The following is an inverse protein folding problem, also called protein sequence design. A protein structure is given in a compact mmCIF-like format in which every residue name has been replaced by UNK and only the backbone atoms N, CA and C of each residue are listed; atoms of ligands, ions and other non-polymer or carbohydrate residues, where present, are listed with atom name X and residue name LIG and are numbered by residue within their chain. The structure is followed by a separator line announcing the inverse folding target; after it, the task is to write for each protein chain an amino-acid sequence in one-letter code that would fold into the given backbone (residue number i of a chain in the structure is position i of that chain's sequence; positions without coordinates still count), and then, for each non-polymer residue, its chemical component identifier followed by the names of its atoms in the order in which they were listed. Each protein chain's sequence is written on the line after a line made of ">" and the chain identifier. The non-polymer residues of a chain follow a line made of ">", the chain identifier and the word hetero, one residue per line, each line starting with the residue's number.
data_IF_793783792374
#
_entry.id   IF_793783792374
#
_cell.length_a   1.000
_cell.length_b   1.000
_cell.length_c   1.000
_cell.angle_alpha   90.00
_cell.angle_beta   90.00
_cell.angle_gamma   90.00
#
_symmetry.space_group_name_H-M   'P 1'
#
loop_
_entity.id
_entity.type
_entity.pdbx_description
1 polymer ?
#
# COMPACT_ATOMS: atom_id res chain seq x y z
N UNK A 1 -40.26 11.05 -59.19
CA UNK A 1 -40.30 11.87 -57.86
C UNK A 1 -40.13 10.88 -56.83
N UNK A 2 -39.86 10.58 -56.24
CA UNK A 2 -39.33 9.79 -54.29
C UNK A 2 -38.75 10.93 -53.73
N UNK A 3 -39.31 10.67 -52.12
CA UNK A 3 -38.47 11.45 -51.40
C UNK A 3 -37.57 10.76 -50.91
N UNK A 4 -36.56 12.29 -50.38
CA UNK A 4 -35.51 11.64 -49.67
C UNK A 4 -35.63 11.74 -48.26
N UNK A 5 -35.53 10.60 -47.27
CA UNK A 5 -35.69 10.23 -46.17
C UNK A 5 -34.83 11.21 -45.32
N UNK A 6 -34.73 12.01 -44.12
CA UNK A 6 -33.29 12.39 -43.49
C UNK A 6 -33.11 11.51 -42.80
N UNK A 7 -32.45 10.42 -42.56
CA UNK A 7 -31.11 10.14 -42.11
C UNK A 7 -30.12 10.67 -41.82
N UNK A 8 -30.22 12.17 -40.88
CA UNK A 8 -29.11 12.32 -40.48
C UNK A 8 -29.70 13.32 -39.27
N UNK A 9 -30.53 13.05 -38.33
CA UNK A 9 -30.30 13.01 -36.86
C UNK A 9 -28.83 12.57 -35.94
N UNK A 10 -27.68 13.05 -36.86
CA UNK A 10 -26.28 12.71 -35.83
C UNK A 10 -27.33 12.73 -34.20
N UNK A 11 -26.62 11.24 -33.76
CA UNK A 11 -26.87 11.33 -32.21
C UNK A 11 -25.68 12.17 -31.61
N UNK A 12 -25.54 13.42 -31.56
CA UNK A 12 -24.72 13.91 -30.58
C UNK A 12 -25.22 14.08 -29.46
N UNK A 13 -24.36 12.79 -28.73
CA UNK A 13 -24.60 13.23 -27.15
C UNK A 13 -24.46 14.67 -26.56
N UNK A 14 -25.21 15.06 -25.89
CA UNK A 14 -24.94 16.06 -25.13
C UNK A 14 -23.70 16.25 -24.47
N UNK A 15 -22.91 17.27 -24.73
CA UNK A 15 -21.47 17.70 -23.94
C UNK A 15 -21.64 17.81 -22.65
N UNK A 16 -21.15 17.06 -21.71
CA UNK A 16 -21.52 17.70 -20.78
C UNK A 16 -20.73 18.79 -20.09
N UNK A 17 -22.09 19.44 -19.39
CA UNK A 17 -21.46 20.77 -19.00
C UNK A 17 -20.45 20.93 -17.91
N UNK A 18 -19.15 21.41 -18.19
CA UNK A 18 -18.29 21.79 -17.81
C UNK A 18 -18.25 21.51 -15.94
N UNK A 19 -19.49 22.25 -15.62
CA UNK A 19 -19.10 22.56 -14.13
C UNK A 19 -19.60 20.88 -13.93
N UNK A 20 -20.38 20.10 -14.41
CA UNK A 20 -20.37 18.54 -14.02
C UNK A 20 -19.38 18.09 -14.54
N UNK A 21 -19.11 18.28 -15.34
CA UNK A 21 -17.02 17.47 -15.26
C UNK A 21 -16.59 17.86 -14.64
N UNK A 22 -16.47 18.85 -13.85
CA UNK A 22 -15.49 19.43 -12.77
C UNK A 22 -15.51 18.70 -11.40
N UNK A 23 -17.19 18.50 -11.28
CA UNK A 23 -17.83 17.91 -9.63
C UNK A 23 -17.51 15.86 -10.06
N UNK A 24 -17.36 15.67 -11.20
CA UNK A 24 -17.47 14.37 -11.29
C UNK A 24 -15.48 13.99 -11.11
N UNK A 25 -14.72 14.90 -11.74
CA UNK A 25 -13.50 14.55 -11.54
C UNK A 25 -12.96 14.53 -9.72
N UNK A 26 -13.35 15.73 -9.41
CA UNK A 26 -13.59 15.99 -7.90
C UNK A 26 -13.52 14.79 -6.71
N UNK A 27 -14.83 14.14 -7.22
CA UNK A 27 -15.05 13.18 -6.15
C UNK A 27 -14.42 11.93 -6.50
N UNK A 28 -14.23 11.79 -7.85
CA UNK A 28 -13.06 10.72 -8.54
C UNK A 28 -11.62 11.22 -7.41
N UNK A 29 -11.78 12.22 -7.57
CA UNK A 29 -10.29 12.46 -6.83
C UNK A 29 -10.02 12.16 -5.52
N UNK A 30 -11.12 11.93 -4.63
CA UNK A 30 -11.54 12.32 -3.11
C UNK A 30 -11.92 10.68 -3.18
N UNK A 31 -12.19 10.10 -3.67
CA UNK A 31 -11.81 8.73 -3.85
C UNK A 31 -10.26 7.74 -3.64
N UNK A 32 -9.71 8.42 -4.71
CA UNK A 32 -8.54 8.03 -5.07
C UNK A 32 -7.85 8.47 -4.00
N UNK A 33 -8.05 9.56 -3.02
CA UNK A 33 -7.49 10.20 -2.04
C UNK A 33 -7.71 8.79 -0.82
N UNK A 34 -9.17 8.94 -0.80
CA UNK A 34 -9.16 7.97 0.30
C UNK A 34 -8.53 6.62 0.32
N UNK A 35 -8.76 5.83 -1.02
CA UNK A 35 -8.41 4.61 -0.89
C UNK A 35 -6.68 4.19 -0.67
N UNK A 36 -5.85 5.32 -0.96
CA UNK A 36 -4.60 5.77 -1.04
C UNK A 36 -4.35 5.50 0.56
N UNK A 37 -4.78 6.64 1.11
CA UNK A 37 -5.25 6.54 2.67
C UNK A 37 -5.64 5.17 3.06
N UNK A 38 -6.51 4.50 2.65
CA UNK A 38 -6.78 3.02 3.30
C UNK A 38 -6.25 2.08 3.06
N UNK A 39 -5.47 1.96 2.00
CA UNK A 39 -4.78 0.68 1.51
C UNK A 39 -3.24 1.15 2.77
N UNK A 40 -2.97 2.22 2.60
CA UNK A 40 -1.55 2.51 3.80
C UNK A 40 -2.01 1.97 4.84
N UNK A 41 -3.04 2.49 5.45
CA UNK A 41 -2.96 2.04 6.85
C UNK A 41 -3.23 0.27 6.89
N UNK A 42 -3.77 0.01 6.08
CA UNK A 42 -4.29 -1.44 5.97
C UNK A 42 -2.50 -2.20 5.82
N UNK A 43 -1.69 -1.59 4.75
CA UNK A 43 -0.41 -2.27 4.88
C UNK A 43 0.32 -2.10 5.97
N UNK A 44 -0.15 -1.19 6.90
CA UNK A 44 0.95 -0.66 7.95
C UNK A 44 0.01 -1.37 8.92
N UNK A 45 -1.06 -2.09 9.03
CA UNK A 45 -1.25 -2.90 9.72
C UNK A 45 -1.38 -4.45 10.29
N UNK A 46 -0.89 -4.57 8.94
CA UNK A 46 -0.06 -6.35 7.93
C UNK A 46 1.18 -6.06 8.70
N UNK A 47 1.73 -5.01 8.51
CA UNK A 47 3.35 -4.91 8.74
C UNK A 47 3.43 -5.25 10.61
N UNK A 48 2.63 -4.40 10.66
CA UNK A 48 2.68 -4.52 12.56
C UNK A 48 2.22 -5.89 13.21
N UNK A 49 1.36 -6.64 12.11
CA UNK A 49 0.94 -7.80 12.40
C UNK A 49 1.80 -8.83 12.75
N UNK A 50 2.83 -8.68 11.47
CA UNK A 50 3.65 -9.41 11.26
C UNK A 50 5.15 -9.44 12.11
N UNK A 51 5.60 -8.59 12.38
CA UNK A 51 6.43 -7.96 13.38
C UNK A 51 5.57 -8.46 14.79
N UNK A 52 4.51 -8.30 15.11
CA UNK A 52 4.03 -8.76 16.76
C UNK A 52 3.87 -10.28 16.87
N UNK A 53 3.18 -10.85 15.72
CA UNK A 53 3.15 -12.15 15.73
C UNK A 53 3.70 -13.38 15.20
N UNK A 54 4.67 -12.89 14.31
CA UNK A 54 6.01 -13.64 13.98
C UNK A 54 7.31 -13.32 13.91
N UNK A 55 7.42 -12.47 13.56
CA UNK A 55 9.13 -11.28 14.00
C UNK A 55 9.58 -11.97 15.17
N UNK A 56 8.95 -11.49 16.48
CA UNK A 56 9.10 -11.29 17.73
C UNK A 56 9.38 -12.98 18.63
N UNK A 57 7.99 -13.47 18.35
CA UNK A 57 8.39 -14.82 18.59
C UNK A 57 9.13 -15.80 18.04
N UNK A 58 9.95 -15.79 16.65
CA UNK A 58 10.79 -16.39 15.41
C UNK A 58 12.08 -15.67 16.97
N UNK A 59 12.45 -14.49 17.23
CA UNK A 59 13.20 -13.80 18.00
C UNK A 59 13.73 -14.38 18.79
N UNK A 60 12.40 -14.51 19.91
CA UNK A 60 12.79 -15.19 21.08
C UNK A 60 12.90 -16.40 21.38
N UNK A 61 12.76 -17.29 20.18
CA UNK A 61 12.82 -19.19 20.39
C UNK A 61 14.40 -19.24 19.72
N UNK A 62 14.82 -18.20 19.05
CA UNK A 62 16.34 -18.17 18.36
C UNK A 62 16.57 -19.39 17.53
N UNK A 63 15.29 -20.02 16.85
CA UNK A 63 14.90 -20.91 15.86
C UNK A 63 15.43 -21.14 14.69
N UNK A 64 15.88 -19.78 14.23
CA UNK A 64 16.05 -18.95 12.92
C UNK A 64 17.12 -17.57 12.91
N UNK A 65 17.64 -17.46 11.50
CA UNK A 65 18.00 -15.70 11.31
C UNK A 65 17.19 -15.26 11.37
N UNK A 66 16.71 -14.43 12.08
CA UNK A 66 15.68 -13.41 11.94
C UNK A 66 15.81 -12.19 11.25
N UNK A 67 16.87 -11.82 11.52
CA UNK A 67 16.87 -10.42 11.18
C UNK A 67 17.60 -10.57 9.48
N UNK A 68 17.98 -11.94 9.24
CA UNK A 68 18.66 -11.86 7.75
C UNK A 68 16.67 -12.22 6.86
N UNK A 69 15.98 -13.27 7.66
CA UNK A 69 14.85 -13.56 6.96
C UNK A 69 13.67 -12.66 6.58
N UNK A 70 13.92 -11.55 7.54
CA UNK A 70 13.18 -10.35 8.02
C UNK A 70 13.75 -9.05 7.16
N UNK A 71 15.22 -9.05 7.27
CA UNK A 71 15.83 -8.02 6.76
C UNK A 71 15.14 -6.64 7.57
N UNK A 72 15.39 -5.28 7.33
CA UNK A 72 14.89 -4.28 7.90
C UNK A 72 13.22 -3.89 7.75
N UNK A 73 12.49 -4.94 7.88
CA UNK A 73 11.38 -4.68 8.18
C UNK A 73 10.57 -3.89 9.38
N UNK A 74 11.24 -3.71 10.08
CA UNK A 74 10.94 -3.08 11.33
C UNK A 74 10.94 -2.11 11.01
N UNK A 75 12.17 -1.25 10.58
CA UNK A 75 12.63 0.16 9.46
C UNK A 75 11.39 0.41 8.97
N UNK A 76 10.77 -0.76 7.91
CA UNK A 76 10.22 -0.27 6.83
C UNK A 76 8.56 -0.09 7.01
N UNK A 77 8.35 -0.48 8.78
CA UNK A 77 7.29 -0.53 9.26
C UNK A 77 6.83 0.90 9.75
N UNK A 78 8.36 1.72 10.44
CA UNK A 78 8.45 3.23 11.28
C UNK A 78 8.37 3.76 9.86
N UNK A 79 8.78 3.90 8.23
CA UNK A 79 8.48 4.54 7.34
C UNK A 79 7.02 4.70 6.58
N UNK A 80 6.36 3.48 7.35
CA UNK A 80 5.46 3.65 6.42
C UNK A 80 4.40 4.15 7.40
N UNK A 81 4.54 3.84 8.85
CA UNK A 81 3.75 5.00 9.96
C UNK A 81 4.06 5.83 9.78
N UNK A 82 5.55 6.85 9.39
CA UNK A 82 5.20 8.13 9.25
C UNK A 82 4.85 8.42 8.07
N UNK A 83 4.71 7.54 6.48
CA UNK A 83 3.85 8.23 5.53
C UNK A 83 2.39 8.15 5.81
N UNK A 84 2.15 7.25 6.61
CA UNK A 84 0.21 7.20 6.97
C UNK A 84 -0.09 8.76 7.57
N UNK A 85 0.71 8.92 8.51
CA UNK A 85 0.61 10.11 9.26
C UNK A 85 0.39 11.51 8.98
N UNK A 86 1.62 11.34 7.66
CA UNK A 86 1.70 13.14 6.82
C UNK A 86 0.42 12.76 6.12
N UNK A 87 0.09 11.78 5.20
CA UNK A 87 -1.62 11.35 4.87
C UNK A 87 -2.28 11.68 5.11
N UNK A 88 -2.45 11.55 6.76
CA UNK A 88 -4.11 11.41 7.03
C UNK A 88 -3.68 13.17 7.83
N UNK A 89 -2.30 13.68 8.14
CA UNK A 89 -2.23 15.27 8.36
C UNK A 89 -2.96 15.96 6.89
N UNK A 90 -2.47 15.79 5.88
CA UNK A 90 -2.84 16.48 4.79
C UNK A 90 -4.05 16.06 3.38
N UNK A 91 -4.81 14.92 4.95
CA UNK A 91 -5.98 14.56 4.35
C UNK A 91 -7.12 15.20 5.38
N UNK A 92 -6.59 15.96 6.71
CA UNK A 92 -7.63 16.80 7.76
C UNK A 92 -8.05 17.62 7.22
N UNK A 93 -7.48 18.72 5.58
CA UNK A 93 -7.82 19.59 5.36
C UNK A 93 -9.98 19.40 5.13
N UNK A 94 -10.56 19.99 4.95
CA UNK A 94 -11.48 19.98 4.68
C UNK A 94 -12.34 20.34 3.35
N UNK A 95 -11.74 21.16 2.97
CA UNK A 95 -11.91 21.38 1.40
C UNK A 95 -11.11 20.52 0.56
N UNK A 96 -12.01 19.58 0.06
CA UNK A 96 -11.17 18.81 -1.27
C UNK A 96 -10.39 19.54 -2.32
N UNK A 97 -10.56 20.83 -2.76
CA UNK A 97 -9.69 21.54 -3.92
C UNK A 97 -8.84 21.75 -3.27
N UNK A 98 -8.62 21.99 -2.37
CA UNK A 98 -7.43 22.85 -1.17
C UNK A 98 -6.25 21.18 -0.85
N UNK A 99 -6.67 20.05 -0.47
CA UNK A 99 -5.76 19.14 -0.60
C UNK A 99 -4.44 19.13 -1.39
N UNK A 100 -3.58 18.88 -0.87
CA UNK A 100 -2.01 18.70 -1.60
C UNK A 100 -1.66 17.46 -1.14
N UNK A 101 -1.76 16.49 -1.36
CA UNK A 101 -1.04 15.37 -1.56
C UNK A 101 0.31 14.71 -2.03
N UNK A 102 0.37 15.41 -2.77
CA UNK A 102 1.82 15.52 -3.86
C UNK A 102 2.93 15.47 -2.61
N UNK A 103 2.88 16.58 -2.32
CA UNK A 103 3.88 17.14 -1.03
C UNK A 103 4.39 16.08 -0.23
N UNK A 104 3.21 15.17 0.10
CA UNK A 104 3.25 14.27 1.40
C UNK A 104 4.97 13.32 0.77
N UNK A 105 4.94 12.81 -0.61
CA UNK A 105 5.34 11.91 -1.40
C UNK A 105 6.54 12.37 -2.02
N UNK A 106 7.21 14.11 -1.85
CA UNK A 106 7.83 14.29 -2.23
C UNK A 106 8.88 14.21 -1.00
N UNK A 107 8.46 14.70 0.14
CA UNK A 107 9.06 15.03 1.49
C UNK A 107 9.38 13.37 1.93
N UNK A 108 8.50 12.43 1.78
CA UNK A 108 8.82 11.13 1.93
C UNK A 108 9.60 10.55 1.32
N UNK A 109 10.15 10.95 0.34
CA UNK A 109 10.88 10.13 -1.11
C UNK A 109 12.23 9.82 -0.53
N UNK A 110 13.04 10.40 0.13
CA UNK A 110 14.48 9.99 0.76
C UNK A 110 14.22 9.02 1.14
N UNK A 111 13.42 8.86 2.67
CA UNK A 111 13.46 7.21 3.51
C UNK A 111 12.52 6.31 2.57
N UNK A 112 11.85 6.79 1.99
CA UNK A 112 11.59 4.87 1.28
C UNK A 112 12.48 4.90 0.42
N UNK A 113 13.20 5.22 -0.68
CA UNK A 113 13.90 4.64 -1.18
C UNK A 113 15.16 4.49 -0.37
N UNK A 114 16.06 5.15 0.70
CA UNK A 114 16.93 4.49 1.41
C UNK A 114 16.50 3.37 2.49
N UNK A 115 15.32 3.26 2.39
CA UNK A 115 14.87 2.11 3.35
C UNK A 115 14.64 0.56 2.56
N UNK A 116 13.29 1.11 1.33
CA UNK A 116 13.07 0.09 0.58
C UNK A 116 14.12 -0.62 -0.37
N UNK A 117 15.21 0.40 -0.70
CA UNK A 117 15.88 0.01 -1.65
C UNK A 117 16.98 -1.40 -0.82
N UNK A 118 17.42 -1.67 0.50
CA UNK A 118 17.76 -2.36 1.21
C UNK A 118 16.79 -3.50 1.58
N UNK A 119 15.65 -3.78 1.57
CA UNK A 119 14.41 -4.79 2.21
C UNK A 119 14.40 -5.23 0.61
N UNK A 120 14.09 -4.62 -0.50
CA UNK A 120 13.72 -5.12 -2.12
C UNK A 120 15.48 -6.10 -2.02
N UNK A 121 16.63 -5.23 -1.67
CA UNK A 121 17.87 -5.88 -2.43
C UNK A 121 18.29 -7.28 -1.47
N UNK A 122 17.36 -7.37 -0.49
CA UNK A 122 17.91 -8.72 0.24
C UNK A 122 16.65 -9.82 0.38
N UNK A 123 15.73 -9.21 -0.63
CA UNK A 123 14.29 -10.37 -0.80
C UNK A 123 14.89 -11.39 -1.34
N UNK A 124 15.54 -11.74 -2.16
CA UNK A 124 15.59 -13.30 -2.79
C UNK A 124 16.53 -14.15 -1.81
N UNK A 125 17.23 -13.81 -1.23
CA UNK A 125 18.28 -14.08 -0.33
C UNK A 125 17.71 -14.38 1.02
N UNK A 126 16.56 -13.49 1.31
CA UNK A 126 15.24 -14.48 2.41
C UNK A 126 14.19 -15.26 1.73
N UNK A 127 13.91 -15.10 0.87
CA UNK A 127 13.02 -16.30 0.13
C UNK A 127 13.90 -17.62 0.12
N UNK A 128 15.51 -17.60 -0.46
CA UNK A 128 16.10 -18.97 -0.29
C UNK A 128 15.82 -19.13 1.20
N UNK A 129 16.40 -18.57 1.91
CA UNK A 129 16.67 -18.77 3.53
C UNK A 129 15.32 -19.27 3.79
N UNK A 130 14.05 -19.06 3.76
CA UNK A 130 12.84 -19.60 3.80
C UNK A 130 12.52 -20.47 3.63
N UNK A 131 12.96 -21.02 2.11
CA UNK A 131 12.42 -22.10 1.85
C UNK A 131 13.66 -23.60 2.31
N UNK A 132 14.59 -22.97 2.44
CA UNK A 132 16.22 -23.69 3.61
C UNK A 132 15.35 -24.16 4.85
N UNK A 133 14.59 -23.43 5.62
CA UNK A 133 13.55 -24.02 7.05
C UNK A 133 12.56 -24.77 6.88
N UNK A 134 11.73 -24.63 5.69
CA UNK A 134 10.45 -25.00 5.13
C UNK A 134 11.16 -26.71 4.96
N UNK A 135 11.94 -26.98 4.73
CA UNK A 135 12.30 -28.07 5.18
C UNK A 135 12.64 -28.91 5.80
N UNK A 136 12.65 -28.35 6.87
CA UNK A 136 13.26 -28.58 8.55
C UNK A 136 11.96 -28.56 9.66
N UNK A 137 11.27 -29.99 8.97
CA UNK A 137 10.03 -30.17 10.01
C UNK A 137 10.01 -29.34 11.42
N UNK A 138 10.67 -29.40 12.26
CA UNK A 138 10.68 -28.86 13.74
C UNK A 138 10.93 -27.04 13.22
N UNK A 139 11.69 -26.64 12.37
CA UNK A 139 11.76 -25.13 12.34
C UNK A 139 10.53 -24.61 11.88
N UNK A 140 9.66 -25.52 10.44
CA UNK A 140 8.53 -24.99 9.70
C UNK A 140 7.15 -25.09 10.96
N UNK A 141 7.43 -25.72 11.73
CA UNK A 141 6.10 -26.18 12.60
C UNK A 141 5.98 -24.87 13.74
N UNK A 142 7.44 -24.09 13.83
CA UNK A 142 7.11 -23.05 14.55
C UNK A 142 6.86 -21.65 13.65
N UNK A 143 6.78 -21.57 12.39
CA UNK A 143 6.26 -20.60 11.81
C UNK A 143 4.87 -21.20 11.52
N UNK A 144 4.30 -22.48 11.45
CA UNK A 144 3.23 -22.24 11.40
C UNK A 144 2.05 -22.29 12.54
N UNK A 145 2.68 -22.01 13.84
CA UNK A 145 2.42 -21.46 15.00
C UNK A 145 2.08 -20.02 15.09
N UNK A 146 3.04 -19.26 14.38
CA UNK A 146 3.34 -18.35 14.19
C UNK A 146 2.20 -17.44 13.31
N UNK A 147 2.41 -18.02 11.99
CA UNK A 147 0.96 -17.71 11.29
C UNK A 147 -0.16 -18.04 11.49
N UNK A 148 -0.89 -18.98 12.06
CA UNK A 148 -1.61 -19.21 12.98
C UNK A 148 -2.70 -18.33 13.66
N UNK A 149 -1.59 -17.81 14.47
CA UNK A 149 -1.91 -16.59 15.09
C UNK A 149 -1.86 -14.88 14.72
N UNK A 150 -1.60 -14.66 13.44
CA UNK A 150 -2.30 -13.87 12.26
C UNK A 150 -3.89 -13.60 12.38
N UNK A 151 -4.32 -13.00 13.59
CA UNK A 151 -5.40 -12.48 13.61
C UNK A 151 -6.72 -10.83 12.52
#
# INVERSE_FOLDING_TARGET
>A
MAPLSPLSSILASPALDPAEVRLRKMSRRSKVIQELVQTERDFLTDLELCIREVVKPLRDRQVVDVDRLFTNMETVCEVSAALLHRLQEATAEPDPEALVIGEVFIQAKAALEDVYKIYCYHHDDANSLLKSYEKEEGIKQHFITCVLSLK
#
